data_IF_130426361100
#
_entry.id   IF_130426361100
#
_cell.length_a   1.000
_cell.length_b   1.000
_cell.length_c   1.000
_cell.angle_alpha   90.00
_cell.angle_beta   90.00
_cell.angle_gamma   90.00
#
_symmetry.space_group_name_H-M   'P 1'
#
loop_
_entity.id
_entity.type
_entity.pdbx_description
1 polymer ?
#
# COMPACT_ATOMS: atom_id res chain seq x y z
N UNK A 1 10.38 90.71 24.90
CA UNK A 1 10.27 88.91 24.58
C UNK A 1 9.65 88.05 24.41
N UNK A 2 9.33 87.43 23.36
CA UNK A 2 7.93 87.09 22.96
C UNK A 2 7.98 85.62 23.98
N UNK A 3 6.63 85.47 24.17
CA UNK A 3 5.84 84.04 24.93
C UNK A 3 5.95 83.08 23.71
N UNK A 4 6.01 81.81 24.15
CA UNK A 4 6.09 80.52 23.35
C UNK A 4 5.10 80.07 22.99
N UNK A 5 4.33 79.73 21.62
CA UNK A 5 3.24 79.57 21.22
C UNK A 5 3.35 77.80 21.17
N UNK A 6 2.51 77.33 21.93
CA UNK A 6 2.54 76.08 21.72
C UNK A 6 1.65 75.47 20.88
N UNK A 7 2.45 74.67 19.40
CA UNK A 7 1.63 74.27 18.59
C UNK A 7 0.82 72.95 18.82
N UNK A 8 -0.48 73.03 18.51
CA UNK A 8 -1.31 71.26 18.61
C UNK A 8 -0.29 70.43 17.46
N UNK A 9 -0.55 68.95 18.14
CA UNK A 9 -0.46 67.98 16.76
C UNK A 9 -1.95 67.97 15.50
N UNK A 10 -0.83 67.79 14.93
CA UNK A 10 -2.03 67.63 13.35
C UNK A 10 -2.90 66.38 13.58
N UNK A 11 -4.19 66.71 13.18
CA UNK A 11 -4.88 65.42 13.21
C UNK A 11 -5.03 64.47 11.96
N UNK A 12 -4.26 62.87 12.57
CA UNK A 12 -4.06 62.16 11.68
C UNK A 12 -5.30 61.97 10.08
N UNK A 13 -5.10 61.95 8.86
CA UNK A 13 -5.66 62.00 8.04
C UNK A 13 -6.72 60.82 7.80
N UNK A 14 -8.14 61.28 7.76
CA UNK A 14 -9.10 60.22 7.47
C UNK A 14 -9.53 59.65 6.59
N UNK A 15 -8.79 59.57 5.23
CA UNK A 15 -8.45 58.71 4.37
C UNK A 15 -8.32 57.02 4.75
N UNK A 16 -7.37 56.61 6.17
CA UNK A 16 -7.09 55.59 5.90
C UNK A 16 -7.85 54.81 6.80
N UNK A 17 -9.13 55.18 7.05
CA UNK A 17 -10.59 54.65 7.76
C UNK A 17 -11.24 54.33 6.58
N UNK A 18 -11.15 54.58 5.96
CA UNK A 18 -11.93 54.35 4.38
C UNK A 18 -11.59 53.28 3.78
N UNK A 19 -10.35 53.16 3.73
CA UNK A 19 -9.95 51.15 3.11
C UNK A 19 -9.49 50.49 3.99
N UNK A 20 -9.43 50.57 5.28
CA UNK A 20 -9.65 49.70 6.38
C UNK A 20 -10.58 48.86 6.92
N UNK A 21 -11.66 49.90 6.51
CA UNK A 21 -13.32 48.93 6.68
C UNK A 21 -13.50 48.20 5.44
N UNK A 22 -13.63 47.95 4.64
CA UNK A 22 -13.27 47.06 2.91
C UNK A 22 -12.62 45.94 3.35
N UNK A 23 -11.45 46.11 4.07
CA UNK A 23 -10.63 44.52 3.74
C UNK A 23 -10.66 44.37 5.09
N UNK A 24 -10.98 44.71 5.96
CA UNK A 24 -11.32 44.04 7.35
C UNK A 24 -12.85 43.04 7.26
N UNK A 25 -13.35 43.67 6.54
CA UNK A 25 -14.96 42.81 6.17
C UNK A 25 -14.44 41.71 5.39
N UNK A 26 -13.65 42.19 4.18
CA UNK A 26 -13.25 40.70 3.32
C UNK A 26 -12.70 39.77 4.00
N UNK A 27 -11.34 39.66 4.33
CA UNK A 27 -10.89 39.03 5.65
C UNK A 27 -11.72 38.45 6.99
N UNK A 28 -13.21 38.83 7.70
CA UNK A 28 -14.07 38.21 7.55
C UNK A 28 -14.82 37.39 6.97
N UNK A 29 -15.03 37.62 6.27
CA UNK A 29 -16.14 36.80 5.47
C UNK A 29 -15.13 35.25 4.31
N UNK A 30 -13.70 35.65 4.74
CA UNK A 30 -13.44 34.60 3.99
C UNK A 30 -12.96 33.47 5.05
N UNK A 31 -12.64 34.39 6.24
CA UNK A 31 -12.48 33.53 7.60
C UNK A 31 -13.89 32.84 7.81
N UNK A 32 -15.01 33.39 7.77
CA UNK A 32 -16.50 32.87 7.98
C UNK A 32 -16.59 31.85 6.79
N UNK A 33 -16.16 32.06 5.46
CA UNK A 33 -16.20 30.93 4.74
C UNK A 33 -15.30 29.63 5.13
N UNK A 34 -14.47 30.10 6.00
CA UNK A 34 -13.32 28.69 6.42
C UNK A 34 -13.94 28.45 7.78
N UNK A 35 -14.93 28.67 8.13
CA UNK A 35 -15.55 27.94 8.95
C UNK A 35 -16.65 26.98 8.39
N UNK A 36 -17.35 27.52 7.65
CA UNK A 36 -18.74 26.85 7.39
C UNK A 36 -18.29 25.56 6.86
N UNK A 37 -19.07 24.16 7.32
CA UNK A 37 -17.60 23.26 7.22
C UNK A 37 -18.50 22.46 6.04
N UNK A 38 -19.41 23.10 5.14
CA UNK A 38 -19.93 23.17 3.79
C UNK A 38 -19.19 23.35 2.82
N UNK A 39 -17.88 24.43 2.79
CA UNK A 39 -17.31 24.92 1.88
C UNK A 39 -15.85 24.81 2.35
N UNK A 40 -15.71 23.99 3.42
CA UNK A 40 -14.39 23.69 3.45
C UNK A 40 -14.17 22.20 2.58
N UNK A 41 -14.50 21.53 1.96
CA UNK A 41 -14.95 20.67 0.83
C UNK A 41 -14.89 20.88 -0.13
N UNK A 42 -14.99 22.08 -0.76
CA UNK A 42 -15.06 23.30 -1.78
C UNK A 42 -13.90 23.72 -1.99
N UNK A 43 -13.50 24.52 -0.89
CA UNK A 43 -11.85 24.91 -0.76
C UNK A 43 -10.95 24.27 -1.16
N UNK A 44 -10.98 23.05 -0.32
CA UNK A 44 -9.93 21.81 -0.46
C UNK A 44 -9.74 21.04 -1.44
N UNK A 45 -11.06 20.97 -2.17
CA UNK A 45 -11.07 20.33 -3.63
C UNK A 45 -10.40 21.53 -4.70
N UNK A 46 -10.55 22.28 -4.56
CA UNK A 46 -10.19 23.88 -5.33
C UNK A 46 -8.97 23.93 -5.01
N UNK A 47 -8.12 23.62 -3.81
CA UNK A 47 -6.34 24.09 -3.80
C UNK A 47 -5.34 22.61 -3.76
N UNK A 48 -6.46 21.67 -4.32
CA UNK A 48 -5.21 20.65 -4.65
C UNK A 48 -4.69 19.64 -3.43
N UNK A 49 -5.13 20.21 -2.37
CA UNK A 49 -4.55 19.63 -1.11
C UNK A 49 -5.06 18.10 -1.34
N UNK A 50 -4.26 16.99 -1.70
CA UNK A 50 -4.61 15.77 -1.92
C UNK A 50 -4.87 15.03 -0.25
N UNK A 51 -6.23 14.67 0.15
CA UNK A 51 -6.64 14.44 1.16
C UNK A 51 -6.86 13.02 1.04
N UNK A 52 -5.78 12.22 2.12
CA UNK A 52 -5.86 10.93 1.85
C UNK A 52 -7.07 10.53 2.68
N UNK A 53 -8.57 9.92 2.31
CA UNK A 53 -9.40 9.64 3.72
C UNK A 53 -8.97 9.04 5.34
N UNK A 54 -9.94 9.69 5.54
CA UNK A 54 -9.78 9.55 7.36
C UNK A 54 -9.71 8.57 7.86
N UNK A 55 -10.06 7.45 7.19
CA UNK A 55 -10.29 5.99 7.16
C UNK A 55 -10.05 5.20 5.89
N UNK A 56 -8.64 4.74 6.15
CA UNK A 56 -7.73 4.08 5.27
C UNK A 56 -8.43 2.78 4.75
N UNK A 57 -9.12 2.51 4.17
CA UNK A 57 -9.34 0.98 3.57
C UNK A 57 -8.33 0.77 2.38
N UNK A 58 -7.29 -0.07 2.50
CA UNK A 58 -6.39 -0.55 1.25
C UNK A 58 -6.98 -1.88 0.92
N UNK A 59 -7.33 -1.69 -0.71
CA UNK A 59 -6.56 -2.97 -1.47
C UNK A 59 -5.08 -2.28 -2.12
N UNK A 60 -4.11 -3.80 -2.54
CA UNK A 60 -3.30 -4.28 -3.13
C UNK A 60 -3.92 -5.26 -4.25
N UNK A 61 -4.03 -4.34 -5.33
CA UNK A 61 -4.41 -4.86 -6.46
C UNK A 61 -3.27 -5.74 -7.20
N UNK A 62 -3.80 -6.62 -8.34
CA UNK A 62 -2.83 -7.76 -9.17
C UNK A 62 -1.93 -6.71 -9.57
N UNK A 63 -0.24 -7.12 -9.87
CA UNK A 63 0.38 -6.05 -10.73
C UNK A 63 0.17 -6.67 -12.22
N UNK A 64 0.30 -5.87 -12.69
CA UNK A 64 0.52 -6.29 -14.35
C UNK A 64 1.80 -6.57 -14.82
N UNK A 65 1.84 -7.87 -15.30
CA UNK A 65 3.26 -8.16 -15.95
C UNK A 65 3.80 -7.68 -17.27
N UNK A 66 4.64 -6.85 -17.95
CA UNK A 66 4.68 -6.40 -19.01
C UNK A 66 5.74 -7.38 -19.59
N UNK A 67 5.30 -8.89 -20.64
CA UNK A 67 6.25 -9.90 -21.08
C UNK A 67 5.34 -10.70 -20.66
N UNK A 68 4.08 -11.35 -20.18
CA UNK A 68 3.17 -11.91 -19.82
C UNK A 68 4.14 -13.34 -19.49
N UNK A 69 5.53 -13.23 -19.06
CA UNK A 69 6.11 -14.54 -18.20
C UNK A 69 5.47 -15.12 -17.20
N UNK A 70 5.18 -16.65 -16.49
CA UNK A 70 4.53 -16.91 -15.64
C UNK A 70 4.96 -16.88 -14.55
N UNK A 71 6.48 -17.07 -14.52
CA UNK A 71 7.04 -16.83 -13.25
C UNK A 71 7.20 -15.36 -12.92
N UNK A 72 7.81 -14.77 -13.78
CA UNK A 72 7.32 -13.28 -13.02
C UNK A 72 5.88 -13.07 -12.99
N UNK A 73 4.94 -13.28 -13.20
CA UNK A 73 3.92 -13.34 -12.91
C UNK A 73 3.53 -13.55 -11.23
N UNK A 74 3.98 -15.17 -11.26
CA UNK A 74 4.34 -15.56 -9.76
C UNK A 74 5.14 -14.75 -8.95
N UNK A 75 6.43 -14.43 -9.24
CA UNK A 75 7.24 -13.27 -8.83
C UNK A 75 6.09 -11.92 -8.16
N UNK A 76 5.21 -11.56 -8.80
CA UNK A 76 4.52 -10.27 -8.27
C UNK A 76 3.52 -10.76 -7.69
N UNK A 77 2.59 -11.83 -7.89
CA UNK A 77 1.59 -12.11 -6.99
C UNK A 77 2.53 -12.56 -5.38
N UNK A 78 3.24 -12.99 -5.46
CA UNK A 78 3.94 -13.22 -4.09
C UNK A 78 4.62 -11.68 -3.38
N UNK A 79 5.18 -11.18 -4.50
CA UNK A 79 5.15 -9.36 -3.81
C UNK A 79 4.21 -8.95 -3.35
N UNK A 80 2.78 -9.21 -4.30
CA UNK A 80 1.44 -8.54 -3.73
C UNK A 80 1.47 -8.84 -2.51
N UNK A 81 1.51 -10.25 -2.27
CA UNK A 81 1.34 -10.62 -0.93
C UNK A 81 2.12 -10.37 0.19
N UNK A 82 3.16 -10.53 0.10
CA UNK A 82 4.58 -9.82 1.02
C UNK A 82 3.95 -8.50 1.20
N UNK A 83 3.73 -7.18 0.14
CA UNK A 83 3.82 -5.65 0.62
C UNK A 83 2.00 -5.69 1.33
N UNK A 84 0.97 -6.55 1.26
CA UNK A 84 -0.78 -6.97 1.81
C UNK A 84 0.03 -7.35 3.76
N UNK A 85 1.02 -8.01 3.62
CA UNK A 85 1.48 -8.30 4.80
C UNK A 85 1.90 -7.47 5.88
N UNK A 86 3.02 -6.66 4.97
CA UNK A 86 3.73 -6.01 6.15
C UNK A 86 3.18 -4.84 6.10
N UNK A 87 2.12 -4.73 5.25
CA UNK A 87 1.01 -3.06 5.54
C UNK A 87 0.01 -3.30 6.41
N UNK A 88 -0.19 -4.60 6.56
CA UNK A 88 -0.82 -4.97 7.60
C UNK A 88 -0.45 -5.10 8.67
N UNK A 89 0.62 -5.24 9.14
CA UNK A 89 1.35 -5.30 10.08
C UNK A 89 1.32 -3.39 10.84
N UNK A 90 1.19 -2.67 9.72
CA UNK A 90 1.17 -1.33 10.60
C UNK A 90 -0.12 -0.46 10.85
N UNK A 91 -0.86 -1.34 10.50
CA UNK A 91 -2.90 -1.17 11.13
C UNK A 91 -2.27 -1.41 12.77
N UNK A 92 -1.47 -1.73 13.44
CA UNK A 92 -1.00 -1.75 14.94
C UNK A 92 -0.37 -0.25 15.29
N UNK A 93 0.12 0.44 13.82
CA UNK A 93 0.52 1.44 14.30
C UNK A 93 -0.45 2.83 14.05
N UNK A 94 -1.28 2.64 13.60
CA UNK A 94 -2.27 3.47 12.42
C UNK A 94 -3.76 2.55 12.96
N UNK A 95 -4.54 2.59 13.70
CA UNK A 95 -6.04 1.68 14.05
C UNK A 95 -7.13 2.39 13.02
N UNK A 96 -6.22 3.56 12.40
CA UNK A 96 -7.31 3.76 11.15
C UNK A 96 -7.14 3.61 9.51
N UNK A 97 -6.34 2.48 9.54
CA UNK A 97 -5.56 1.72 8.35
C UNK A 97 -5.98 -0.03 8.57
N UNK A 98 -6.84 -0.35 7.24
CA UNK A 98 -7.27 -1.31 6.94
C UNK A 98 -6.91 -1.75 5.71
N UNK A 99 -6.22 -3.06 5.78
CA UNK A 99 -5.41 -3.70 4.30
C UNK A 99 -6.55 -4.98 4.19
N UNK A 100 -6.67 -5.18 2.85
CA UNK A 100 -7.83 -5.76 2.19
C UNK A 100 -7.00 -7.18 1.95
N UNK A 101 -7.26 -8.12 2.51
CA UNK A 101 -6.36 -9.76 2.18
C UNK A 101 -6.18 -9.83 0.89
N UNK A 102 -4.93 -10.37 0.67
CA UNK A 102 -4.83 -10.40 -0.94
C UNK A 102 -5.45 -11.75 -1.45
N UNK A 103 -5.71 -12.62 -0.85
CA UNK A 103 -6.37 -13.70 -1.08
C UNK A 103 -7.91 -13.46 -1.78
N UNK A 104 -8.87 -12.30 -0.75
CA UNK A 104 -10.12 -11.74 -1.08
C UNK A 104 -10.27 -11.23 -2.08
N UNK A 105 -8.79 -10.23 -2.67
CA UNK A 105 -8.71 -9.57 -3.79
C UNK A 105 -8.80 -10.33 -5.04
N UNK A 106 -8.03 -11.89 -5.11
CA UNK A 106 -7.98 -12.91 -5.95
C UNK A 106 -9.48 -13.67 -6.24
N UNK A 107 -9.73 -14.27 -4.81
CA UNK A 107 -11.05 -14.92 -4.71
C UNK A 107 -11.98 -14.27 -5.62
N UNK A 108 -12.38 -12.85 -5.23
CA UNK A 108 -13.55 -12.06 -6.01
C UNK A 108 -13.01 -11.64 -7.44
N UNK A 109 -11.72 -11.72 -7.78
CA UNK A 109 -10.93 -11.65 -9.31
C UNK A 109 -11.44 -9.95 -9.81
N UNK A 110 -11.15 -8.73 -8.04
CA UNK A 110 -10.80 -7.61 -8.15
C UNK A 110 -9.93 -7.17 -9.21
N UNK A 111 -9.69 -6.82 -9.86
CA UNK A 111 -8.87 -6.09 -11.31
C UNK A 111 -8.78 -4.69 -11.24
N UNK A 112 -9.80 -4.19 -10.93
CA UNK A 112 -9.33 -2.40 -10.82
C UNK A 112 -10.71 -2.20 -9.17
N UNK A 113 -9.85 -0.49 -9.28
CA UNK A 113 -10.81 0.65 -7.84
C UNK A 113 -11.46 -0.13 -7.90
N UNK A 114 -12.10 0.39 -8.99
CA UNK A 114 -13.90 0.23 -8.94
C UNK A 114 -14.65 -0.97 -8.24
N UNK A 115 -14.09 -1.87 -8.53
CA UNK A 115 -14.19 -3.25 -8.17
C UNK A 115 -14.11 -3.31 -7.00
N UNK A 116 -13.12 -3.07 -6.53
CA UNK A 116 -12.22 -2.75 -5.17
C UNK A 116 -13.48 -2.09 -4.00
N UNK A 117 -13.57 -0.78 -4.85
CA UNK A 117 -15.13 -0.03 -3.69
C UNK A 117 -16.24 -0.88 -4.05
N UNK A 118 -16.48 -1.42 -4.92
CA UNK A 118 -17.87 -1.61 -5.01
C UNK A 118 -18.01 -2.65 -4.44
N UNK A 119 -17.29 -4.18 -4.44
CA UNK A 119 -17.52 -5.48 -3.51
C UNK A 119 -17.07 -4.91 -1.65
N UNK A 120 -15.57 -4.37 -1.90
CA UNK A 120 -15.08 -4.15 -0.22
C UNK A 120 -15.59 -3.00 0.24
N UNK A 121 -15.84 -2.06 -0.45
CA UNK A 121 -15.67 -0.53 0.31
C UNK A 121 -14.70 0.08 0.58
N UNK A 122 -13.53 -0.21 -0.20
CA UNK A 122 -12.08 -0.11 -0.17
C UNK A 122 -12.50 1.62 -0.19
N UNK A 123 -11.28 2.54 0.40
CA UNK A 123 -10.92 3.89 -0.10
C UNK A 123 -9.90 4.26 -0.90
N UNK A 124 -9.05 3.17 -1.07
CA UNK A 124 -7.85 3.36 -1.56
C UNK A 124 -7.36 1.97 -2.68
N UNK A 125 -6.80 1.60 -3.53
CA UNK A 125 -6.21 0.88 -4.16
C UNK A 125 -4.80 0.98 -4.49
N UNK A 126 -3.68 0.60 -4.17
CA UNK A 126 -2.58 0.19 -5.15
C UNK A 126 -2.34 -0.53 -6.12
N UNK A 127 -2.50 0.19 -7.71
CA UNK A 127 -2.17 -0.93 -8.94
C UNK A 127 -0.89 -0.59 -9.18
N UNK A 128 -0.56 -1.76 -9.88
CA UNK A 128 1.12 -0.95 -10.26
C UNK A 128 1.15 -2.45 -11.94
N UNK A 129 2.69 -1.99 -12.11
CA UNK A 129 3.21 -3.33 -13.36
C UNK A 129 4.74 -3.39 -12.66
N UNK A 130 4.70 -4.74 -13.16
CA UNK A 130 5.98 -5.01 -13.40
C UNK A 130 6.73 -5.64 -14.58
N UNK A 131 8.21 -4.54 -14.82
CA UNK A 131 8.46 -4.73 -16.57
C UNK A 131 9.91 -5.28 -15.99
N UNK A 132 10.43 -6.68 -16.70
CA UNK A 132 11.84 -6.99 -16.63
C UNK A 132 12.49 -7.17 -18.29
N UNK A 133 13.36 -6.22 -18.12
CA UNK A 133 14.19 -6.10 -19.81
C UNK A 133 15.82 -6.43 -19.68
N UNK A 134 16.12 -7.60 -20.18
CA UNK A 134 17.24 -8.06 -19.61
C UNK A 134 17.63 -8.33 -18.02
N UNK A 135 18.54 -7.73 -17.84
CA UNK A 135 18.89 -7.70 -16.06
C UNK A 135 18.36 -6.21 -15.87
N UNK A 136 17.56 -5.57 -15.89
CA UNK A 136 16.92 -4.32 -15.40
C UNK A 136 15.47 -5.26 -15.38
N UNK A 137 15.06 -4.40 -14.09
CA UNK A 137 13.77 -4.28 -13.78
C UNK A 137 12.97 -2.85 -13.36
N UNK A 138 11.81 -2.74 -13.81
CA UNK A 138 11.08 -1.57 -13.66
C UNK A 138 9.52 -1.98 -12.91
N UNK A 139 9.20 -1.22 -11.28
CA UNK A 139 8.29 -1.78 -11.10
C UNK A 139 7.62 -0.16 -11.05
N UNK A 140 6.03 0.04 -11.04
CA UNK A 140 5.49 1.12 -10.81
C UNK A 140 4.35 0.66 -10.12
N UNK A 141 4.19 1.76 -8.92
CA UNK A 141 2.90 1.85 -8.15
C UNK A 141 2.64 3.00 -7.55
N UNK A 142 0.82 2.53 -8.02
CA UNK A 142 -0.06 4.02 -8.13
C UNK A 142 -1.17 4.10 -7.36
N UNK A 143 -1.08 4.87 -5.91
CA UNK A 143 -2.31 4.85 -5.32
C UNK A 143 -3.18 5.86 -5.69
N UNK A 144 -4.72 5.28 -5.79
CA UNK A 144 -5.45 5.71 -6.50
C UNK A 144 -6.72 5.97 -5.32
N UNK A 145 -7.78 7.20 -5.41
CA UNK A 145 -8.20 7.23 -4.49
C UNK A 145 -10.30 6.14 -5.83
N UNK A 146 -10.23 5.19 -4.97
CA UNK A 146 -11.43 4.44 -5.47
C UNK A 146 -12.69 4.83 -5.81
N UNK A 147 -12.79 6.05 -5.17
CA UNK A 147 -14.50 6.78 -5.68
C UNK A 147 -14.16 7.36 -7.16
N UNK A 148 -13.03 8.52 -6.73
CA UNK A 148 -13.06 9.47 -8.42
C UNK A 148 -12.18 8.67 -9.29
N UNK A 149 -11.29 7.61 -9.09
CA UNK A 149 -10.41 6.92 -10.07
C UNK A 149 -9.17 7.90 -9.96
N UNK A 150 -9.21 8.72 -9.18
CA UNK A 150 -7.79 9.53 -9.18
C UNK A 150 -6.78 8.97 -8.67
N UNK A 151 -5.62 9.10 -9.38
CA UNK A 151 -3.92 9.07 -9.21
C UNK A 151 -4.14 9.67 -8.20
N UNK A 152 -3.64 9.47 -6.95
CA UNK A 152 -2.89 10.35 -6.15
C UNK A 152 -1.50 10.34 -5.68
N UNK A 153 -0.99 9.32 -5.76
CA UNK A 153 0.83 9.44 -5.88
C UNK A 153 1.16 8.24 -6.36
N UNK A 154 2.54 8.18 -7.06
CA UNK A 154 3.04 7.49 -8.12
C UNK A 154 4.50 7.43 -7.96
N UNK A 155 4.95 6.09 -7.62
CA UNK A 155 6.34 6.01 -7.90
C UNK A 155 6.77 4.72 -8.84
N UNK A 156 8.11 5.11 -9.42
CA UNK A 156 8.83 4.18 -10.29
C UNK A 156 10.25 3.72 -9.89
N UNK A 157 10.10 2.45 -9.63
CA UNK A 157 11.56 2.25 -8.79
C UNK A 157 12.31 1.37 -10.41
N UNK A 158 13.53 1.29 -10.73
CA UNK A 158 14.17 1.09 -11.92
C UNK A 158 15.60 0.50 -11.28
N UNK A 159 15.78 -0.60 -11.17
CA UNK A 159 17.26 -1.04 -10.87
C UNK A 159 17.74 -2.66 -11.66
N UNK A 160 18.98 -2.83 -11.30
CA UNK A 160 19.49 -4.41 -11.64
C UNK A 160 18.62 -5.62 -11.45
N UNK A 161 18.39 -6.28 -11.48
CA UNK A 161 17.69 -7.42 -11.35
C UNK A 161 18.94 -8.47 -9.71
N UNK A 162 20.03 -7.90 -10.07
CA UNK A 162 21.10 -8.14 -8.64
C UNK A 162 20.60 -7.30 -7.95
N UNK A 163 19.85 -6.74 -7.59
CA UNK A 163 19.57 -5.84 -6.32
C UNK A 163 17.82 -6.25 -6.23
N UNK A 164 17.33 -7.40 -6.38
CA UNK A 164 15.72 -7.48 -6.58
C UNK A 164 15.26 -7.66 -4.81
N UNK A 165 16.64 -7.71 -3.95
CA UNK A 165 16.18 -7.99 -2.76
C UNK A 165 15.76 -6.92 -2.20
N UNK A 166 16.46 -5.34 -2.49
CA UNK A 166 15.97 -3.88 -2.03
C UNK A 166 15.26 -3.43 -2.53
N UNK A 167 14.30 -3.86 -3.59
CA UNK A 167 13.31 -3.31 -4.16
C UNK A 167 12.16 -4.07 -2.88
N UNK A 168 12.27 -5.13 -2.49
CA UNK A 168 10.95 -5.32 -1.09
C UNK A 168 10.69 -3.52 -0.52
N UNK A 169 12.10 -3.49 0.08
CA UNK A 169 12.48 -2.71 1.34
C UNK A 169 11.78 -0.66 0.61
N UNK A 170 13.01 -1.00 -0.59
CA UNK A 170 12.16 0.34 -1.28
C UNK A 170 11.02 0.50 -1.49
N UNK A 171 9.90 -1.02 -1.65
CA UNK A 171 8.39 -0.79 -2.25
C UNK A 171 7.82 -0.26 -1.08
N UNK A 172 7.92 -1.28 0.01
CA UNK A 172 7.43 -0.83 1.45
C UNK A 172 7.19 0.16 1.39
N UNK A 173 8.56 0.54 1.56
CA UNK A 173 8.50 1.67 2.41
C UNK A 173 8.09 3.11 1.66
N UNK A 174 8.39 2.86 0.39
CA UNK A 174 7.18 3.90 -0.93
C UNK A 174 5.79 3.74 -1.08
N UNK A 175 5.10 2.55 -0.42
CA UNK A 175 3.66 2.50 -0.20
C UNK A 175 3.67 3.43 1.23
N UNK A 176 4.39 3.27 1.90
CA UNK A 176 4.32 3.56 3.24
C UNK A 176 3.99 5.11 3.46
N UNK A 177 4.74 5.62 2.64
CA UNK A 177 5.14 7.64 2.28
C UNK A 177 4.00 7.87 1.42
N UNK A 178 3.38 6.78 0.03
CA UNK A 178 2.40 7.07 -0.25
C UNK A 178 1.08 6.94 0.46
N UNK A 179 0.67 6.42 1.42
CA UNK A 179 -0.28 6.63 2.19
C UNK A 179 -0.14 7.43 3.33
N UNK A 180 1.08 8.61 3.45
CA UNK A 180 1.31 9.54 4.09
C UNK A 180 1.75 9.03 5.55
N UNK A 181 2.00 7.77 5.60
CA UNK A 181 2.48 7.53 6.95
C UNK A 181 4.26 7.36 7.26
N UNK A 182 4.67 8.69 8.30
CA UNK A 182 6.19 8.53 8.63
C UNK A 182 6.51 7.42 9.25
N UNK A 183 7.93 7.30 8.68
CA UNK A 183 8.74 6.20 8.24
C UNK A 183 9.68 6.31 9.75
N UNK A 184 9.01 6.28 11.41
CA UNK A 184 9.85 5.92 12.17
C UNK A 184 10.72 4.96 12.46
N UNK A 185 11.65 5.02 13.71
CA UNK A 185 12.74 3.71 13.27
C UNK A 185 12.02 2.37 13.78
N UNK A 186 10.99 2.31 14.77
CA UNK A 186 10.27 1.53 14.90
C UNK A 186 9.28 0.61 13.86
N UNK A 187 8.78 1.45 13.15
CA UNK A 187 8.04 0.89 11.87
C UNK A 187 8.92 0.37 10.81
N UNK A 188 10.31 0.84 10.75
CA UNK A 188 11.19 -0.11 9.87
C UNK A 188 11.67 -1.01 10.18
N UNK A 189 12.13 -1.04 11.57
CA UNK A 189 12.84 -2.44 12.29
C UNK A 189 11.33 -3.49 12.10
N UNK A 190 10.32 -3.27 11.82
CA UNK A 190 9.28 -4.22 11.93
C UNK A 190 8.95 -4.81 10.57
N UNK A 191 8.90 -3.23 9.40
CA UNK A 191 8.98 -3.69 7.91
C UNK A 191 10.09 -4.51 7.59
N UNK A 192 11.11 -4.29 8.12
CA UNK A 192 12.63 -5.68 7.67
C UNK A 192 12.92 -6.31 8.80
N UNK A 193 12.04 -7.35 9.70
CA UNK A 193 11.71 -8.05 11.02
C UNK A 193 11.94 -9.57 9.78
N UNK A 194 12.97 -10.30 9.93
CA UNK A 194 12.78 -11.66 9.67
C UNK A 194 12.79 -11.39 7.76
N UNK A 195 13.15 -10.86 7.48
CA UNK A 195 13.37 -10.61 5.40
C UNK A 195 14.93 -11.21 5.69
N UNK A 196 15.12 -11.17 4.26
CA UNK A 196 16.56 -11.18 3.74
C UNK A 196 17.26 -10.15 3.01
N UNK A 197 18.46 -10.02 3.27
CA UNK A 197 18.81 -9.06 1.92
C UNK A 197 19.74 -9.69 0.94
N UNK A 198 19.54 -11.24 0.76
CA UNK A 198 20.12 -11.86 -0.31
C UNK A 198 19.42 -11.96 -1.38
N UNK A 199 19.85 -11.32 -2.61
CA UNK A 199 18.42 -11.35 -3.50
C UNK A 199 18.21 -12.23 -4.52
N UNK A 200 18.89 -13.74 -4.66
CA UNK A 200 18.56 -14.94 -4.73
C UNK A 200 17.55 -15.65 -4.17
N UNK A 201 17.60 -15.62 -2.57
CA UNK A 201 16.85 -15.72 -1.51
C UNK A 201 15.15 -15.58 -2.00
N UNK A 202 15.74 -13.82 -1.66
CA UNK A 202 14.35 -13.26 -1.76
C UNK A 202 13.47 -13.33 -2.89
N UNK A 203 14.27 -13.45 -4.36
CA UNK A 203 13.46 -14.16 -5.59
C UNK A 203 12.87 -15.13 -5.37
N UNK A 204 13.33 -15.93 -4.50
CA UNK A 204 12.92 -17.63 -4.70
C UNK A 204 11.62 -17.53 -3.51
N UNK A 205 11.80 -16.88 -2.82
CA UNK A 205 10.60 -16.90 -1.86
C UNK A 205 9.21 -16.02 -2.40
N UNK A 206 9.35 -14.89 -2.80
CA UNK A 206 8.15 -14.53 -3.70
C UNK A 206 7.85 -15.36 -4.80
N UNK A 207 8.40 -16.16 -5.91
CA UNK A 207 8.13 -16.98 -6.30
C UNK A 207 7.44 -17.97 -6.05
N UNK A 208 7.58 -18.64 -4.94
CA UNK A 208 7.45 -19.87 -3.77
C UNK A 208 5.92 -19.04 -3.24
N UNK A 209 5.72 -18.25 -2.54
CA UNK A 209 4.60 -17.28 -2.25
C UNK A 209 3.61 -16.97 -3.27
N UNK A 210 4.07 -16.60 -4.56
CA UNK A 210 2.89 -16.91 -5.64
C UNK A 210 2.23 -17.76 -5.96
N UNK A 211 3.38 -18.97 -6.31
CA UNK A 211 2.67 -20.15 -6.50
C UNK A 211 1.70 -21.03 -5.50
N UNK A 212 2.46 -20.74 -4.15
CA UNK A 212 1.18 -21.18 -3.34
C UNK A 212 -0.48 -20.63 -3.57
N UNK A 213 -0.03 -19.16 -3.36
CA UNK A 213 -1.29 -18.46 -3.46
C UNK A 213 -2.13 -18.63 -5.05
N UNK A 214 -1.48 -19.55 -6.00
CA UNK A 214 -2.37 -20.02 -7.52
C UNK A 214 -2.94 -21.25 -6.90
N UNK A 215 -2.23 -22.02 -6.14
CA UNK A 215 -2.40 -23.18 -5.66
C UNK A 215 -4.50 -23.48 -5.54
N UNK A 216 -4.75 -23.68 -6.36
CA UNK A 216 -6.06 -24.10 -6.54
C UNK A 216 -6.70 -25.67 -5.82
N UNK A 217 -6.74 -26.29 -4.57
CA UNK A 217 -7.63 -27.17 -4.52
C UNK A 217 -6.74 -28.55 -4.51
N UNK A 218 -6.52 -28.59 -5.72
CA UNK A 218 -5.80 -29.89 -6.77
C UNK A 218 -4.57 -29.48 -7.13
N UNK A 219 -3.53 -28.36 -6.69
CA UNK A 219 -2.23 -28.22 -7.10
C UNK A 219 -1.39 -28.73 -6.83
N UNK A 220 -0.22 -28.97 -7.46
CA UNK A 220 0.96 -29.42 -7.09
C UNK A 220 1.67 -28.32 -6.10
N UNK A 221 1.95 -28.39 -4.75
CA UNK A 221 2.65 -27.23 -3.89
C UNK A 221 3.98 -27.85 -4.02
N UNK A 222 4.63 -28.66 -4.37
CA UNK A 222 5.92 -29.05 -4.70
C UNK A 222 6.43 -28.31 -5.27
N UNK A 223 6.58 -27.45 -6.63
CA UNK A 223 7.38 -26.09 -6.82
C UNK A 223 7.87 -25.21 -5.95
N UNK A 224 6.58 -25.34 -5.25
CA UNK A 224 6.53 -23.72 -3.91
C UNK A 224 7.98 -24.01 -2.85
N UNK A 225 7.55 -25.04 -2.42
CA UNK A 225 8.27 -26.03 -1.62
C UNK A 225 9.90 -26.04 -2.16
N UNK A 226 9.89 -26.39 -3.05
CA UNK A 226 11.57 -26.35 -3.93
C UNK A 226 12.48 -24.93 -4.26
N UNK A 227 11.08 -23.82 -3.96
CA UNK A 227 11.39 -22.38 -3.83
C UNK A 227 11.68 -21.99 -2.29
N UNK A 228 11.06 -22.59 -1.95
CA UNK A 228 11.13 -22.04 -0.27
C UNK A 228 12.23 -22.71 0.55
N UNK A 229 12.79 -24.10 -0.04
CA UNK A 229 13.76 -24.51 0.71
C UNK A 229 15.35 -24.00 -0.23
N UNK A 230 15.15 -23.12 -1.80
CA UNK A 230 16.37 -22.87 -2.48
C UNK A 230 16.39 -21.55 -1.32
N UNK A 231 15.74 -20.63 -1.13
CA UNK A 231 15.15 -19.44 -0.76
C UNK A 231 16.09 -19.99 0.97
N UNK A 232 16.06 -21.31 1.86
CA UNK A 232 16.42 -20.93 3.02
C UNK A 232 18.20 -21.59 2.63
N UNK A 233 18.32 -22.35 1.51
CA UNK A 233 19.75 -22.85 1.31
C UNK A 233 20.64 -21.36 1.09
N UNK A 234 20.13 -20.78 0.34
CA UNK A 234 20.81 -19.23 0.09
C UNK A 234 20.85 -18.10 1.24
N UNK A 235 20.11 -18.50 2.20
CA UNK A 235 19.81 -17.79 3.26
C UNK A 235 19.27 -18.70 5.00
N UNK A 236 20.14 -19.01 5.10
CA UNK A 236 19.52 -20.23 6.57
C UNK A 236 18.88 -19.61 7.69
N UNK A 237 19.00 -17.93 7.63
CA UNK A 237 18.17 -17.26 8.75
C UNK A 237 16.78 -16.78 8.14
N UNK A 238 16.91 -16.97 7.06
CA UNK A 238 15.61 -15.85 6.21
C UNK A 238 14.42 -16.46 6.79
N UNK A 239 13.89 -16.30 8.01
CA UNK A 239 12.13 -16.59 8.29
C UNK A 239 11.26 -16.92 8.15
N UNK A 240 11.18 -15.54 7.09
CA UNK A 240 9.70 -15.93 6.28
C UNK A 240 10.09 -16.90 5.59
N UNK A 241 11.21 -17.31 5.09
CA UNK A 241 11.46 -18.29 4.31
C UNK A 241 10.86 -19.74 4.73
N UNK A 242 11.41 -20.01 5.79
CA UNK A 242 10.95 -21.05 6.87
C UNK A 242 9.65 -21.03 7.39
N UNK A 243 8.79 -19.81 7.52
CA UNK A 243 7.57 -19.80 7.73
C UNK A 243 6.56 -19.89 6.46
N UNK A 244 6.86 -19.59 5.48
CA UNK A 244 6.40 -20.02 3.78
C UNK A 244 6.66 -21.67 4.06
N UNK A 245 7.72 -22.40 4.29
CA UNK A 245 7.94 -23.59 3.30
C UNK A 245 6.81 -24.41 4.59
N UNK A 246 6.38 -23.99 6.15
CA UNK A 246 5.91 -24.67 7.16
C UNK A 246 4.41 -24.51 6.57
N UNK A 247 4.14 -23.37 6.22
CA UNK A 247 2.60 -22.86 5.39
C UNK A 247 2.39 -23.41 4.17
N UNK A 248 3.60 -24.15 3.66
CA UNK A 248 2.85 -24.84 2.47
C UNK A 248 2.79 -26.71 2.48
N UNK A 249 3.53 -27.11 3.56
CA UNK A 249 3.53 -28.06 4.16
C UNK A 249 2.22 -28.34 4.72
N UNK A 250 1.27 -27.43 5.41
CA UNK A 250 0.26 -27.72 6.09
C UNK A 250 -0.81 -27.43 4.86
N UNK A 251 -0.31 -26.83 3.86
CA UNK A 251 -1.58 -26.62 2.79
C UNK A 251 -1.52 -27.83 2.14
N UNK A 252 -0.22 -28.81 1.94
CA UNK A 252 -0.09 -30.01 1.20
C UNK A 252 -0.90 -30.81 1.81
N UNK A 253 -0.64 -31.20 3.30
CA UNK A 253 -1.24 -32.13 4.00
C UNK A 253 -2.88 -32.07 3.95
N UNK A 254 -3.52 -30.23 4.48
CA UNK A 254 -5.09 -30.44 3.58
C UNK A 254 -5.60 -30.58 3.11
N UNK A 255 -4.65 -30.75 1.77
CA UNK A 255 -5.06 -31.51 0.53
C UNK A 255 -5.41 -32.95 0.33
N UNK A 256 -4.02 -33.75 0.26
CA UNK A 256 -4.19 -34.99 0.49
C UNK A 256 -5.75 -35.43 1.39
N UNK A 257 -5.51 -34.40 2.92
CA UNK A 257 -6.62 -35.16 3.39
C UNK A 257 -8.02 -35.09 2.63
N UNK A 258 -8.36 -33.85 2.42
CA UNK A 258 -9.66 -33.80 1.29
C UNK A 258 -9.72 -34.52 0.54
N UNK A 259 -8.69 -34.76 0.07
CA UNK A 259 -8.91 -36.15 -1.45
C UNK A 259 -9.05 -37.48 -0.80
N UNK A 260 -7.94 -37.51 0.09
CA UNK A 260 -8.59 -39.06 1.14
C UNK A 260 -10.36 -39.58 1.45
N UNK A 261 -10.51 -38.13 1.65
CA UNK A 261 -12.04 -38.22 2.42
C UNK A 261 -13.15 -38.29 1.32
N UNK A 262 -13.11 -37.49 0.41
CA UNK A 262 -14.00 -37.68 -1.16
C UNK A 262 -13.78 -39.25 -1.57
N UNK A 263 -12.28 -39.80 -1.46
CA UNK A 263 -12.31 -41.02 -1.81
C UNK A 263 -12.72 -42.17 -1.41
N UNK A 264 -13.05 -41.82 0.67
CA UNK A 264 -13.03 -42.64 0.97
C UNK A 264 -14.52 -42.19 1.96
N UNK A 265 -15.79 -42.14 1.86
CA UNK A 265 -16.58 -40.90 2.44
C UNK A 265 -17.22 -41.84 3.10
N UNK A 266 -17.51 -43.81 3.27
CA UNK A 266 -18.29 -44.29 4.15
C UNK A 266 -17.72 -44.32 5.75
N UNK A 267 -16.71 -44.03 6.43
CA UNK A 267 -16.32 -44.04 7.57
C UNK A 267 -16.80 -42.92 8.44
N UNK A 268 -17.48 -41.87 7.92
CA UNK A 268 -17.59 -40.52 8.34
C UNK A 268 -19.37 -40.87 9.50
N UNK A 269 -20.01 -41.83 9.34
CA UNK A 269 -21.42 -41.63 9.44
C UNK A 269 -21.95 -42.99 10.43
N UNK A 270 -20.58 -43.53 11.35
CA UNK A 270 -20.61 -44.09 12.56
C UNK A 270 -19.39 -43.82 13.49
N UNK A 271 -20.22 -43.19 14.38
CA UNK A 271 -19.50 -42.92 15.79
C UNK A 271 -19.93 -41.62 16.78
#
# INVERSE_FOLDING_TARGET
YPTPTATLPHPFPRLMRRIALPIGAVILILVFLLVLPSTRKVVQNWLGFEIIPTQKSLAILPLTVIGGDADEQAFCDGLVENLTSKLTQLEQFKRRLFVLPSIDVREFKITSPSEAERVFRVSLAVKGSFKRIGDMFSLTLKLVDTKTQRELKSQIMTDHIANISTLQEDAIFKLVEMLGVELQPQIRSILTTGSTTIPGAYESYLQGLGIMLRGKGDENFDPAINLFKRAIEQDPHFALAHAGLGKVYWLKYELTKTLNCLKNPIIMHQG
#
